data_IF_925141918133
#
_entry.id   IF_925141918133
#
_cell.length_a   1.000
_cell.length_b   1.000
_cell.length_c   1.000
_cell.angle_alpha   90.00
_cell.angle_beta   90.00
_cell.angle_gamma   90.00
#
_symmetry.space_group_name_H-M   'P 1'
#
loop_
_entity.id
_entity.type
_entity.pdbx_description
1 polymer ?
#
# COMPACT_ATOMS: atom_id res chain seq x y z
N UNK A 1 -11.27 -19.22 0.50
CA UNK A 1 -9.51 -18.75 1.11
C UNK A 1 -9.13 -17.46 -0.06
N UNK A 2 -9.61 -18.06 -1.45
CA UNK A 2 -8.71 -16.84 -2.54
C UNK A 2 -9.60 -16.03 -2.77
N UNK A 3 -11.21 -15.78 -2.60
CA UNK A 3 -12.13 -14.95 -3.29
C UNK A 3 -11.99 -13.82 -2.77
N UNK A 4 -11.39 -13.55 -1.64
CA UNK A 4 -11.22 -12.15 -1.29
C UNK A 4 -10.30 -11.36 -1.91
N UNK A 5 -8.94 -12.41 -2.44
CA UNK A 5 -7.89 -11.57 -3.11
C UNK A 5 -8.16 -11.99 -4.56
N UNK A 6 -9.04 -12.87 -5.16
CA UNK A 6 -9.66 -13.08 -6.28
C UNK A 6 -10.75 -12.03 -7.02
N UNK A 7 -11.90 -11.68 -6.33
CA UNK A 7 -12.71 -10.70 -5.94
C UNK A 7 -12.03 -8.95 -6.44
N UNK A 8 -10.82 -9.47 -6.78
CA UNK A 8 -10.33 -7.73 -6.99
C UNK A 8 -10.43 -6.98 -8.15
N UNK A 9 -11.00 -5.80 -8.75
CA UNK A 9 -11.79 -5.11 -9.75
C UNK A 9 -10.66 -5.01 -11.00
N UNK A 10 -10.91 -5.77 -12.00
CA UNK A 10 -9.36 -5.84 -12.59
C UNK A 10 -8.81 -4.70 -13.51
N UNK A 11 -9.79 -3.26 -13.11
CA UNK A 11 -8.91 -2.39 -13.76
C UNK A 11 -7.53 -1.88 -12.56
N UNK A 12 -7.85 -2.53 -11.23
CA UNK A 12 -6.88 -2.18 -10.37
C UNK A 12 -5.11 -2.69 -10.71
N UNK A 13 -5.23 -3.98 -11.18
CA UNK A 13 -4.16 -4.69 -11.84
C UNK A 13 -3.50 -4.22 -13.55
N UNK A 14 -4.67 -3.47 -13.59
CA UNK A 14 -4.06 -3.10 -15.25
C UNK A 14 -2.89 -2.29 -15.25
N UNK A 15 -1.95 -2.38 -16.16
CA UNK A 15 -1.28 -2.11 -16.12
C UNK A 15 -1.51 -0.60 -17.37
N UNK A 16 -1.07 0.67 -16.71
CA UNK A 16 -1.15 1.82 -17.27
C UNK A 16 0.06 2.31 -17.46
N UNK A 17 0.15 3.22 -18.78
CA UNK A 17 1.16 4.05 -19.11
C UNK A 17 0.94 5.57 -19.15
N UNK A 18 1.56 5.89 -18.77
CA UNK A 18 1.39 7.53 -18.71
C UNK A 18 2.52 8.31 -19.04
N UNK A 19 2.57 9.01 -19.28
CA UNK A 19 3.64 10.26 -20.53
C UNK A 19 4.13 11.24 -19.88
N UNK A 20 4.91 11.81 -18.73
CA UNK A 20 5.31 12.53 -18.04
C UNK A 20 6.09 13.69 -18.20
N UNK A 21 6.43 14.51 -17.80
CA UNK A 21 7.45 15.32 -18.02
C UNK A 21 8.09 15.52 -16.37
N UNK A 22 9.19 14.88 -16.27
CA UNK A 22 9.98 15.06 -15.25
C UNK A 22 11.31 15.33 -15.21
N UNK A 23 11.93 16.53 -14.59
CA UNK A 23 13.33 17.11 -15.04
C UNK A 23 12.87 18.01 -15.77
N UNK A 24 12.48 18.03 -16.87
CA UNK A 24 12.23 18.29 -17.98
C UNK A 24 12.32 17.51 -19.11
N UNK A 25 13.02 16.22 -18.66
CA UNK A 25 12.64 15.23 -19.47
C UNK A 25 11.15 14.31 -19.69
N UNK A 26 10.79 14.23 -20.87
CA UNK A 26 9.91 13.09 -21.28
C UNK A 26 10.04 11.58 -21.15
N UNK A 27 9.32 11.19 -19.97
CA UNK A 27 9.90 9.86 -19.40
C UNK A 27 8.24 9.29 -19.73
N UNK A 28 8.15 7.98 -19.85
CA UNK A 28 7.32 7.15 -20.11
C UNK A 28 7.15 5.95 -19.17
N UNK A 29 6.17 5.97 -18.08
CA UNK A 29 5.99 4.97 -16.96
C UNK A 29 5.00 4.42 -17.41
N UNK A 30 5.22 2.70 -16.59
CA UNK A 30 4.09 1.79 -16.86
C UNK A 30 3.80 1.29 -15.09
N UNK A 31 2.91 1.23 -15.18
CA UNK A 31 2.69 0.62 -13.45
C UNK A 31 0.97 0.49 -13.17
N UNK A 32 0.88 -0.52 -12.90
CA UNK A 32 -0.58 -0.74 -12.61
C UNK A 32 -1.81 0.26 -11.88
N UNK A 33 -2.58 0.53 -12.20
CA UNK A 33 -4.17 1.51 -12.05
C UNK A 33 -3.90 1.99 -10.60
N UNK A 34 -3.53 0.88 -9.62
CA UNK A 34 -3.97 1.20 -8.61
C UNK A 34 -2.59 2.11 -7.70
N UNK A 35 -1.16 1.78 -8.42
CA UNK A 35 -0.20 2.16 -7.78
C UNK A 35 -0.45 4.30 -8.37
N UNK A 36 -0.83 4.36 -9.09
CA UNK A 36 -1.11 5.34 -10.05
C UNK A 36 -2.34 6.46 -8.71
N UNK A 37 -3.38 5.18 -8.03
CA UNK A 37 -4.01 6.13 -7.52
C UNK A 37 -3.60 6.75 -6.60
N UNK A 38 -2.64 5.72 -5.96
CA UNK A 38 -1.71 6.17 -4.23
C UNK A 38 -0.86 7.42 -4.81
N UNK A 39 -0.42 7.23 -5.37
CA UNK A 39 0.53 8.28 -6.34
C UNK A 39 0.03 9.82 -6.73
N UNK A 40 -1.20 9.97 -7.14
CA UNK A 40 -2.20 11.26 -7.32
C UNK A 40 -2.55 11.52 -5.91
N UNK A 41 -2.72 10.24 -4.98
CA UNK A 41 -3.50 10.76 -3.77
C UNK A 41 -2.50 11.47 -2.87
N UNK A 42 -1.04 10.85 -2.90
CA UNK A 42 -0.29 11.43 -2.48
C UNK A 42 0.48 12.77 -2.54
N UNK A 43 0.61 12.61 -4.24
CA UNK A 43 1.07 14.22 -4.58
C UNK A 43 -0.11 15.20 -4.37
N UNK A 44 -1.67 15.14 -4.24
CA UNK A 44 -2.72 15.43 -3.51
C UNK A 44 -2.89 16.11 -1.92
N UNK A 45 -2.54 15.45 -0.97
CA UNK A 45 -1.72 15.38 0.53
C UNK A 45 -0.78 16.53 0.63
N UNK A 46 0.36 16.08 -0.64
CA UNK A 46 1.77 17.35 -0.63
C UNK A 46 0.80 18.62 -1.15
N UNK A 47 -0.16 18.79 -1.62
CA UNK A 47 -0.53 20.03 -2.64
C UNK A 47 0.29 20.12 -3.85
N UNK A 48 0.74 18.85 -4.10
CA UNK A 48 1.51 19.40 -5.79
C UNK A 48 0.75 18.58 -6.92
N UNK A 49 1.31 18.31 -8.01
CA UNK A 49 0.87 17.49 -9.38
C UNK A 49 1.72 16.39 -9.02
N UNK A 50 0.74 15.80 -9.55
CA UNK A 50 1.57 13.89 -9.75
C UNK A 50 2.89 14.04 -10.71
N UNK A 51 3.24 15.05 -11.76
CA UNK A 51 4.44 15.13 -12.42
C UNK A 51 5.37 15.67 -11.42
N UNK A 52 5.19 16.93 -10.42
CA UNK A 52 5.66 17.49 -9.41
C UNK A 52 6.12 16.76 -8.33
N UNK A 53 5.79 16.05 -7.58
CA UNK A 53 5.99 14.71 -6.85
C UNK A 53 7.39 13.94 -7.53
N UNK A 54 6.75 13.26 -8.38
CA UNK A 54 7.56 12.64 -9.30
C UNK A 54 8.85 12.80 -9.57
N UNK A 55 8.92 14.33 -10.24
CA UNK A 55 10.42 15.01 -10.47
C UNK A 55 11.07 14.80 -9.02
N UNK A 56 10.40 15.39 -7.92
CA UNK A 56 11.07 15.73 -6.73
C UNK A 56 12.11 14.29 -6.49
N UNK A 57 10.87 13.45 -6.34
CA UNK A 57 11.57 12.08 -5.80
C UNK A 57 12.56 11.65 -6.86
N UNK A 58 12.24 11.76 -7.79
CA UNK A 58 13.63 11.13 -9.14
C UNK A 58 15.06 12.21 -8.89
N UNK A 59 14.70 13.52 -7.95
CA UNK A 59 15.86 14.41 -7.90
C UNK A 59 16.39 13.69 -6.66
N UNK A 60 15.47 13.90 -5.56
CA UNK A 60 15.77 13.12 -4.35
C UNK A 60 16.54 11.91 -4.61
N UNK A 61 16.34 10.72 -5.29
CA UNK A 61 17.25 9.68 -5.51
C UNK A 61 18.17 9.64 -6.41
N UNK A 62 18.13 10.51 -7.19
CA UNK A 62 19.29 10.77 -7.94
C UNK A 62 20.72 11.56 -6.93
N UNK A 63 20.39 12.59 -6.25
CA UNK A 63 21.31 12.58 -5.21
C UNK A 63 21.87 11.94 -3.85
N UNK A 64 21.01 10.49 -3.62
CA UNK A 64 21.05 10.20 -2.58
C UNK A 64 22.21 8.83 -3.44
N UNK A 65 21.85 8.34 -4.47
CA UNK A 65 22.11 6.64 -4.84
C UNK A 65 22.42 7.26 -6.31
N UNK A 66 23.05 8.00 -6.89
CA UNK A 66 23.33 8.41 -7.98
C UNK A 66 22.50 7.96 -9.41
N UNK A 67 22.48 6.83 -9.80
CA UNK A 67 21.30 6.42 -10.73
C UNK A 67 20.20 5.63 -10.48
N UNK A 68 19.06 5.88 -10.48
CA UNK A 68 17.95 5.05 -10.21
C UNK A 68 17.65 4.01 -11.08
N UNK A 69 18.73 2.65 -10.91
CA UNK A 69 18.65 1.39 -11.35
C UNK A 69 17.38 1.09 -11.97
N UNK A 70 16.17 1.41 -10.97
CA UNK A 70 14.84 0.79 -11.04
C UNK A 70 13.66 2.09 -10.64
N UNK A 71 13.51 2.62 -11.38
CA UNK A 71 12.65 4.31 -10.98
C UNK A 71 11.24 3.67 -10.69
N UNK A 72 10.79 2.58 -11.12
CA UNK A 72 9.09 2.18 -11.22
C UNK A 72 9.52 1.26 -10.89
N UNK A 73 9.87 0.64 -9.81
CA UNK A 73 10.26 -0.04 -8.80
C UNK A 73 10.42 0.40 -7.27
N UNK A 74 11.09 1.40 -7.43
CA UNK A 74 11.11 2.13 -6.09
C UNK A 74 9.82 3.07 -5.84
N UNK A 75 9.07 3.03 -7.10
CA UNK A 75 7.57 3.73 -7.27
C UNK A 75 6.28 3.42 -6.30
N UNK A 76 6.48 1.40 -6.62
CA UNK A 76 5.71 0.63 -5.81
C UNK A 76 6.45 0.50 -4.80
N UNK A 77 7.30 0.16 -4.42
CA UNK A 77 7.76 0.20 -2.63
C UNK A 77 7.51 1.59 -2.16
N UNK A 78 7.76 2.82 -2.93
CA UNK A 78 7.10 4.38 -1.82
C UNK A 78 5.75 4.29 -1.76
N UNK A 79 4.38 3.47 -2.59
CA UNK A 79 3.36 3.24 -2.69
C UNK A 79 2.84 2.38 -1.23
N UNK A 80 4.00 0.75 -1.18
CA UNK A 80 3.91 0.32 -0.11
C UNK A 80 4.37 0.74 1.42
N UNK A 81 4.95 1.36 1.64
CA UNK A 81 5.70 2.47 2.78
C UNK A 81 4.36 3.47 3.18
N UNK A 82 3.52 4.64 1.61
CA UNK A 82 2.53 5.27 2.57
C UNK A 82 1.51 4.32 2.59
N UNK A 83 0.94 3.09 2.50
CA UNK A 83 -0.05 2.47 2.80
C UNK A 83 0.65 1.87 4.46
N UNK A 84 1.43 1.80 4.85
CA UNK A 84 2.10 1.17 5.81
C UNK A 84 2.34 1.96 6.88
N UNK A 85 2.69 3.22 6.69
CA UNK A 85 2.91 4.21 7.61
C UNK A 85 0.96 4.87 7.81
N UNK A 86 0.20 4.83 6.84
CA UNK A 86 -1.15 4.99 6.68
C UNK A 86 -1.59 4.42 7.86
N UNK A 87 -1.60 2.96 7.22
CA UNK A 87 -1.60 1.35 8.21
C UNK A 87 -1.45 1.72 9.91
N UNK A 88 -0.22 1.91 9.39
CA UNK A 88 0.20 2.52 11.23
C UNK A 88 0.09 3.40 11.77
N UNK A 89 -0.50 4.72 11.29
CA UNK A 89 -1.54 5.35 11.34
C UNK A 89 -2.90 5.04 12.29
N UNK A 90 -3.27 4.41 11.34
CA UNK A 90 -4.70 3.87 11.43
C UNK A 90 -4.51 2.80 12.60
N UNK A 91 -3.32 1.82 12.77
CA UNK A 91 -3.13 0.93 13.99
C UNK A 91 -2.86 1.19 15.19
N UNK A 92 -2.19 2.34 15.60
CA UNK A 92 -1.95 3.64 16.36
C UNK A 92 -3.19 4.24 17.13
N UNK A 93 -3.84 4.50 15.76
CA UNK A 93 -5.67 5.31 16.14
C UNK A 93 -6.12 4.05 17.14
N UNK A 94 -6.65 2.47 16.14
CA UNK A 94 -7.10 1.42 16.38
C UNK A 94 -6.75 0.58 17.71
N UNK A 95 -5.51 0.81 18.31
CA UNK A 95 -4.61 0.57 19.08
C UNK A 95 -5.36 1.59 20.40
N UNK A 96 -5.03 2.98 20.42
CA UNK A 96 -5.78 4.07 21.13
C UNK A 96 -6.99 4.18 21.37
N UNK A 97 -7.55 4.16 20.33
CA UNK A 97 -8.99 3.53 20.36
C UNK A 97 -9.27 2.59 21.19
N UNK A 98 -8.66 1.36 21.34
CA UNK A 98 -8.55 0.00 22.31
C UNK A 98 -8.81 0.28 23.43
N UNK A 99 -7.59 0.98 23.66
CA UNK A 99 -6.90 1.75 25.15
C UNK A 99 -8.31 2.48 25.85
N UNK A 100 -9.27 3.23 24.77
CA UNK A 100 -9.77 4.08 25.45
C UNK A 100 -11.57 3.19 25.60
N UNK A 101 -12.09 2.18 24.47
CA UNK A 101 -13.06 1.81 24.71
C UNK A 101 -12.93 0.31 25.90
N UNK A 102 -11.62 -0.02 26.60
CA UNK A 102 -11.63 -0.92 27.43
C UNK A 102 -12.26 -2.19 27.06
N UNK A 103 -11.72 -2.99 25.53
CA UNK A 103 -12.20 -4.18 25.12
C UNK A 103 -10.80 -4.71 25.36
N UNK A 104 -11.27 -6.20 26.06
CA UNK A 104 -10.03 -6.81 26.02
C UNK A 104 -9.90 -7.76 24.56
N UNK A 105 -8.49 -8.09 24.44
CA UNK A 105 -7.80 -8.76 23.00
C UNK A 105 -8.38 -9.89 23.35
N UNK A 106 -9.51 -10.33 22.15
CA UNK A 106 -10.57 -11.48 22.14
C UNK A 106 -9.14 -12.65 22.06
N UNK A 107 -9.56 -13.64 23.42
CA UNK A 107 -8.61 -14.84 23.47
C UNK A 107 -8.02 -15.59 22.22
N UNK A 108 -6.25 -15.90 22.51
CA UNK A 108 -5.99 -16.68 21.33
C UNK A 108 -6.31 -18.15 21.63
N UNK A 109 -7.17 -19.26 20.99
CA UNK A 109 -7.29 -19.83 21.07
C UNK A 109 -8.78 -20.60 22.16
N UNK A 110 -9.67 -20.72 21.36
CA UNK A 110 -10.89 -21.13 22.05
C UNK A 110 -10.96 -22.60 21.13
N UNK A 111 -10.11 -23.61 22.33
CA UNK A 111 -9.94 -24.81 21.82
C UNK A 111 -11.66 -25.10 22.36
N UNK A 112 -12.28 -25.54 21.54
CA UNK A 112 -13.77 -26.26 21.78
C UNK A 112 -13.83 -27.59 22.34
N UNK A 113 -14.25 -27.52 23.75
CA UNK A 113 -14.51 -28.42 24.26
C UNK A 113 -15.67 -29.37 24.03
N UNK A 114 -15.16 -30.67 23.69
CA UNK A 114 -16.14 -31.79 23.94
C UNK A 114 -16.32 -32.42 22.13
N UNK A 115 -16.00 -32.84 21.53
CA UNK A 115 -16.47 -33.86 20.46
C UNK A 115 -16.22 -35.25 21.55
N UNK A 116 -17.53 -35.51 21.86
CA UNK A 116 -18.29 -36.65 22.51
C UNK A 116 -17.22 -37.86 22.01
N UNK A 117 -16.43 -38.88 22.48
CA UNK A 117 -16.18 -40.14 22.11
C UNK A 117 -17.61 -40.82 22.12
N UNK A 118 -17.52 -41.55 20.98
CA UNK A 118 -18.75 -42.58 20.31
C UNK A 118 -17.58 -44.09 20.61
N UNK A 119 -18.25 -45.31 21.50
CA UNK A 119 -17.30 -46.12 21.85
C UNK A 119 -18.09 -47.39 20.54
N UNK A 120 -17.13 -48.12 20.18
CA UNK A 120 -17.10 -49.03 19.15
C UNK A 120 -18.35 -50.33 19.86
N UNK A 121 -19.42 -50.55 19.15
CA UNK A 121 -19.72 -52.04 19.21
C UNK A 121 -20.13 -52.87 17.40
#
# INVERSE_FOLDING_TARGET
>A
MCEIYARQDPRRYQPVTRKLRLNGQSTSIRLEQAFWDIIDRIAQDEGCSTPGFLSTLQSEVLELDGEPVNFTSLLRCACLVQLEMQGSGARRMRDAARQVVGIPPAPRGATLPGAMEIPAS
#
